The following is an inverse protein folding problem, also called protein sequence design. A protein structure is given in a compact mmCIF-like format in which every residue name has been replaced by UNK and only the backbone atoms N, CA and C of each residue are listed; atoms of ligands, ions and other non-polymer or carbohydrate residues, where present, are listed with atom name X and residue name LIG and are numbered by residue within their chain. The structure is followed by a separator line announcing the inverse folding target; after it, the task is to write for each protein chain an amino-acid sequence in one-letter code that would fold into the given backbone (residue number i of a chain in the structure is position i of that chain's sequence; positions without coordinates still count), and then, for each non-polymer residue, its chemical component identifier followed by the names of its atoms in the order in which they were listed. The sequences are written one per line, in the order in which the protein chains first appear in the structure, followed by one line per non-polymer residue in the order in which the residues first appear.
data_IF_429407669362
#
_entry.id   IF_429407669362
#
_cell.length_a   1.000
_cell.length_b   1.000
_cell.length_c   1.000
_cell.angle_alpha   90.00
_cell.angle_beta   90.00
_cell.angle_gamma   90.00
#
_symmetry.space_group_name_H-M   'P 1'
#
loop_
_entity.id
_entity.type
_entity.pdbx_description
1 polymer ?
#
# COMPACT_ATOMS: atom_id res chain seq x y z
N UNK A 1 25.66 33.07 -28.72
CA UNK A 1 26.11 32.40 -27.69
C UNK A 1 24.51 31.73 -27.67
N UNK A 2 24.88 30.50 -27.93
CA UNK A 2 23.96 29.01 -27.31
C UNK A 2 24.06 29.35 -25.73
N UNK A 3 22.41 28.58 -25.77
CA UNK A 3 21.65 27.65 -25.65
C UNK A 3 20.19 27.42 -25.09
N UNK A 4 19.61 27.26 -26.04
CA UNK A 4 17.83 26.34 -25.92
C UNK A 4 18.14 25.51 -24.70
N UNK A 5 17.24 25.37 -23.73
CA UNK A 5 17.17 23.97 -22.93
C UNK A 5 16.20 23.39 -23.77
N UNK A 6 16.70 22.07 -24.15
CA UNK A 6 16.22 21.02 -24.45
C UNK A 6 15.67 20.31 -23.12
N UNK A 7 14.38 20.60 -22.92
CA UNK A 7 14.44 19.62 -22.31
C UNK A 7 13.81 18.21 -22.67
N UNK A 8 14.69 17.19 -22.34
CA UNK A 8 14.71 16.31 -22.66
C UNK A 8 13.70 15.39 -22.42
N UNK A 9 12.48 15.48 -22.51
CA UNK A 9 11.20 14.41 -22.25
C UNK A 9 11.73 13.18 -22.90
N UNK A 10 12.49 12.57 -21.47
CA UNK A 10 12.96 11.33 -21.74
C UNK A 10 11.47 10.75 -21.95
N UNK A 11 11.64 9.91 -23.37
CA UNK A 11 10.45 9.24 -24.09
C UNK A 11 9.50 8.18 -22.66
N UNK A 12 8.26 8.37 -22.66
CA UNK A 12 7.70 7.42 -22.31
C UNK A 12 8.35 5.97 -22.56
N UNK A 13 8.82 5.15 -22.27
CA UNK A 13 9.11 3.58 -22.37
C UNK A 13 7.81 3.02 -22.93
N UNK A 14 7.45 2.90 -24.25
CA UNK A 14 6.38 1.45 -24.45
C UNK A 14 5.55 1.26 -23.67
N UNK A 15 4.31 2.04 -22.95
CA UNK A 15 3.64 1.79 -21.45
C UNK A 15 2.92 1.16 -22.35
N UNK A 16 2.83 -0.31 -21.24
CA UNK A 16 1.82 -1.07 -21.97
C UNK A 16 0.22 -0.67 -21.61
N UNK A 17 -0.65 -0.80 -22.40
CA UNK A 17 -1.92 -0.17 -22.61
C UNK A 17 -2.59 -0.64 -21.25
N UNK A 18 -3.01 -0.11 -19.94
CA UNK A 18 -4.05 -0.89 -19.43
C UNK A 18 -5.33 -0.41 -19.39
N UNK A 19 -6.24 -1.78 -19.34
CA UNK A 19 -7.54 -1.51 -19.52
C UNK A 19 -8.19 -2.69 -18.42
N UNK A 20 -9.50 -2.58 -18.01
CA UNK A 20 -10.26 -3.22 -17.07
C UNK A 20 -11.54 -3.40 -18.08
N UNK A 21 -11.32 -5.00 -18.25
CA UNK A 21 -12.58 -5.34 -18.87
C UNK A 21 -13.85 -5.98 -17.78
N UNK A 22 -15.27 -5.96 -18.59
CA UNK A 22 -16.13 -6.84 -18.04
C UNK A 22 -16.02 -8.34 -17.30
N UNK A 23 -14.88 -8.72 -18.12
CA UNK A 23 -14.90 -10.09 -17.75
C UNK A 23 -13.38 -10.51 -16.68
N UNK A 24 -13.18 -9.52 -16.47
CA UNK A 24 -11.97 -9.61 -15.52
C UNK A 24 -12.47 -9.05 -13.93
N UNK A 25 -14.04 -8.75 -13.43
CA UNK A 25 -14.42 -8.70 -12.50
C UNK A 25 -14.59 -10.39 -11.85
N UNK A 26 -13.99 -9.90 -10.52
CA UNK A 26 -13.79 -11.45 -10.01
C UNK A 26 -14.50 -11.06 -8.70
N UNK A 27 -15.07 -12.32 -8.11
CA UNK A 27 -16.15 -12.25 -6.72
C UNK A 27 -17.72 -12.06 -7.01
N UNK A 28 -18.01 -12.30 -5.91
CA UNK A 28 -19.41 -12.29 -5.64
C UNK A 28 -20.20 -10.69 -5.97
N UNK A 29 -21.49 -10.87 -6.32
CA UNK A 29 -21.31 -8.98 -6.28
C UNK A 29 -22.32 -8.98 -5.11
N UNK A 30 -22.10 -9.09 -4.13
CA UNK A 30 -22.10 -8.38 -2.97
C UNK A 30 -21.60 -6.98 -2.60
N UNK A 31 -22.17 -5.73 -2.74
CA UNK A 31 -22.40 -4.51 -2.88
C UNK A 31 -21.38 -3.93 -1.49
N UNK A 32 -20.31 -4.75 -0.97
CA UNK A 32 -19.32 -4.31 0.16
C UNK A 32 -18.40 -3.31 -0.22
N UNK A 33 -18.50 -2.11 -0.12
CA UNK A 33 -17.65 -0.82 -0.19
C UNK A 33 -16.30 -1.58 0.49
N UNK A 34 -15.88 -2.25 0.67
CA UNK A 34 -14.91 -2.91 1.55
C UNK A 34 -13.34 -2.14 0.85
N UNK A 35 -12.49 -1.81 1.94
CA UNK A 35 -11.43 -1.03 1.62
C UNK A 35 -10.58 -2.17 0.33
N UNK A 36 -9.95 -1.84 -0.13
CA UNK A 36 -8.75 -2.66 -1.14
C UNK A 36 -7.54 -2.90 -0.41
N UNK A 37 -7.44 -4.22 -0.52
CA UNK A 37 -6.93 -4.79 1.19
C UNK A 37 -6.00 -5.83 -0.15
N UNK A 38 -4.65 -5.49 -0.11
CA UNK A 38 -4.09 -6.91 -0.78
C UNK A 38 -2.88 -7.83 -0.18
N UNK A 39 -2.55 -8.77 -1.09
CA UNK A 39 -1.40 -9.52 0.08
C UNK A 39 -0.17 -9.77 -1.24
N UNK A 40 1.17 -9.54 -0.93
CA UNK A 40 2.03 -9.26 -1.28
C UNK A 40 3.30 -9.73 -0.67
N UNK A 41 4.62 -9.54 -1.59
CA UNK A 41 5.92 -9.25 -0.88
C UNK A 41 6.52 -8.67 -0.50
N UNK A 42 6.61 -8.66 0.82
CA UNK A 42 7.77 -7.28 1.33
C UNK A 42 8.44 -8.25 2.47
N UNK A 43 9.84 -7.80 1.64
CA UNK A 43 11.32 -7.96 2.36
C UNK A 43 11.44 -9.63 2.43
N UNK A 44 10.92 -9.81 1.24
CA UNK A 44 10.58 -12.00 1.17
C UNK A 44 9.71 -12.30 2.01
N UNK A 45 8.71 -11.81 2.66
CA UNK A 45 7.88 -12.14 3.16
C UNK A 45 6.77 -12.13 2.50
N UNK A 46 5.54 -12.81 2.46
CA UNK A 46 4.37 -12.96 1.77
C UNK A 46 3.47 -12.14 3.03
N UNK A 47 3.38 -10.92 3.04
CA UNK A 47 2.61 -10.11 3.72
C UNK A 47 1.06 -9.44 3.35
N UNK A 48 0.18 -10.36 4.10
CA UNK A 48 -1.55 -9.92 3.87
C UNK A 48 -1.79 -8.63 4.62
N UNK A 49 -2.92 -7.98 4.51
CA UNK A 49 -3.49 -6.91 5.11
C UNK A 49 -3.05 -5.67 4.98
N UNK A 50 -2.67 -5.76 3.89
CA UNK A 50 -2.01 -4.56 3.12
C UNK A 50 -3.15 -3.53 2.36
N UNK A 51 -3.46 -2.29 3.09
CA UNK A 51 -4.06 -1.64 2.68
C UNK A 51 -4.14 -0.19 1.61
N UNK A 52 -4.70 -0.28 0.52
CA UNK A 52 -3.95 0.79 -0.68
C UNK A 52 -4.72 2.00 -0.83
N UNK A 53 -4.19 3.07 -0.09
CA UNK A 53 -4.74 4.57 0.29
C UNK A 53 -3.97 5.79 -0.78
N UNK A 54 -4.50 5.54 -1.49
CA UNK A 54 -4.35 6.53 -2.39
C UNK A 54 -4.27 8.12 -2.07
N UNK A 55 -5.18 8.17 -0.66
CA UNK A 55 -5.03 9.65 0.11
C UNK A 55 -3.45 9.55 0.81
N UNK A 56 -2.85 8.45 1.42
CA UNK A 56 -1.96 8.33 2.31
C UNK A 56 -0.24 9.06 1.27
N UNK A 57 0.41 10.27 2.57
CA UNK A 57 1.72 10.89 2.06
C UNK A 57 2.43 9.71 2.00
N UNK A 58 2.38 8.81 2.65
CA UNK A 58 3.55 8.28 2.88
C UNK A 58 2.91 6.45 3.15
N UNK A 59 4.26 5.62 2.98
CA UNK A 59 4.11 3.98 2.98
C UNK A 59 4.09 3.88 4.66
N UNK A 60 3.41 3.02 5.29
CA UNK A 60 3.80 3.01 6.68
C UNK A 60 3.55 1.49 7.06
N UNK A 61 4.48 0.97 7.78
CA UNK A 61 4.58 -0.45 8.39
C UNK A 61 4.33 -0.19 9.58
N UNK A 62 2.94 -0.90 10.13
CA UNK A 62 2.80 -1.21 11.46
C UNK A 62 3.68 -1.69 12.57
N UNK A 63 4.05 -1.64 13.62
CA UNK A 63 4.90 -2.18 14.56
C UNK A 63 4.76 -3.84 14.55
N UNK A 64 4.01 -4.37 14.94
CA UNK A 64 3.31 -5.86 14.95
C UNK A 64 3.96 -5.88 13.56
N UNK A 65 3.69 -6.10 12.59
CA UNK A 65 4.42 -6.53 11.50
C UNK A 65 5.71 -7.00 11.10
N UNK A 66 5.98 -5.32 11.42
CA UNK A 66 7.58 -5.06 11.73
C UNK A 66 8.41 -6.36 12.57
N UNK A 67 7.74 -6.37 13.57
CA UNK A 67 8.40 -7.54 14.60
C UNK A 67 8.28 -8.69 14.58
N UNK A 68 6.98 -9.00 13.32
CA UNK A 68 7.23 -10.39 13.14
C UNK A 68 7.85 -10.83 12.33
N UNK A 69 8.11 -9.86 11.20
CA UNK A 69 8.99 -10.28 10.21
C UNK A 69 10.49 -10.25 10.26
N UNK A 70 10.91 -10.11 11.12
CA UNK A 70 11.99 -10.55 11.78
C UNK A 70 13.39 -10.59 11.29
N UNK A 71 13.05 -8.71 10.94
CA UNK A 71 14.01 -8.21 10.18
C UNK A 71 15.56 -8.26 10.03
N UNK A 72 16.02 -8.97 10.91
CA UNK A 72 17.23 -9.08 12.03
C UNK A 72 17.82 -7.47 12.49
N UNK A 73 19.10 -7.27 12.50
CA UNK A 73 19.71 -6.22 13.28
C UNK A 73 19.53 -4.88 12.10
N UNK A 74 17.88 -4.81 11.71
CA UNK A 74 17.94 -3.82 10.53
C UNK A 74 18.15 -2.42 11.34
N UNK A 75 18.83 -1.38 11.57
CA UNK A 75 18.28 -0.12 12.53
C UNK A 75 17.41 0.89 11.72
N UNK A 76 16.82 1.07 12.63
CA UNK A 76 15.76 2.21 11.66
C UNK A 76 16.31 3.69 11.54
N UNK A 77 16.39 4.17 10.71
CA UNK A 77 16.76 5.40 10.23
C UNK A 77 15.70 6.56 11.09
N UNK A 78 16.95 7.30 11.94
CA UNK A 78 16.01 8.53 12.88
C UNK A 78 15.03 9.30 11.82
N UNK A 79 13.47 9.80 12.17
CA UNK A 79 12.72 10.75 11.72
C UNK A 79 12.22 11.68 12.45
N UNK A 80 12.34 12.80 12.40
CA UNK A 80 11.55 14.07 12.97
C UNK A 80 10.41 14.28 12.71
N UNK A 81 9.87 13.80 11.41
CA UNK A 81 8.38 13.72 10.47
C UNK A 81 7.29 13.35 11.61
N UNK A 82 6.67 14.25 11.74
CA UNK A 82 5.30 13.70 12.67
C UNK A 82 4.32 12.99 11.33
N UNK A 83 3.15 12.13 11.73
CA UNK A 83 1.86 11.79 10.63
C UNK A 83 0.74 12.57 11.48
N UNK A 84 0.30 12.91 10.21
CA UNK A 84 -1.36 13.84 10.62
C UNK A 84 -2.41 13.27 9.56
N UNK A 85 -3.56 12.56 10.66
CA UNK A 85 -4.65 11.86 10.36
C UNK A 85 -5.77 12.95 9.76
N UNK A 86 -6.80 12.51 9.78
CA UNK A 86 -7.83 13.16 9.19
C UNK A 86 -8.45 13.65 10.40
N UNK A 87 -8.54 12.99 11.47
CA UNK A 87 -9.53 14.17 12.56
C UNK A 87 -8.48 14.45 13.60
N UNK A 88 -7.26 14.88 13.24
CA UNK A 88 -6.26 15.33 13.80
C UNK A 88 -4.63 14.57 14.57
N UNK A 89 -5.55 13.30 14.40
CA UNK A 89 -4.06 12.29 15.19
C UNK A 89 -2.99 12.82 14.57
N UNK A 90 -2.39 12.79 15.90
CA UNK A 90 -0.38 12.84 15.56
C UNK A 90 -0.26 11.59 16.18
N UNK A 91 0.93 11.29 14.62
CA UNK A 91 1.27 10.03 15.18
C UNK A 91 2.86 10.10 15.20
N UNK A 92 3.85 9.63 15.85
CA UNK A 92 5.33 9.56 15.98
C UNK A 92 5.81 8.18 15.25
N UNK A 93 6.27 8.26 14.62
CA UNK A 93 6.69 6.84 13.69
C UNK A 93 8.30 6.90 15.02
N UNK A 94 8.28 5.27 15.07
CA UNK A 94 9.46 4.86 15.36
C UNK A 94 10.98 5.04 14.67
N UNK A 95 10.68 5.29 13.46
CA UNK A 95 12.07 5.61 12.46
C UNK A 95 11.33 5.37 10.94
N UNK A 96 12.21 5.33 9.98
CA UNK A 96 12.21 4.50 8.59
C UNK A 96 13.16 3.41 8.34
N UNK A 97 12.14 2.58 7.44
CA UNK A 97 13.18 1.73 6.92
C UNK A 97 12.61 1.61 5.46
N UNK A 98 14.25 0.92 5.01
CA UNK A 98 13.96 1.02 3.13
C UNK A 98 13.93 -0.86 3.41
N UNK A 99 12.50 -0.83 1.94
CA UNK A 99 12.17 -2.61 2.17
C UNK A 99 11.86 -2.73 0.67
N UNK A 100 12.38 -4.29 0.16
CA UNK A 100 11.82 -4.05 -1.40
C UNK A 100 10.45 -5.04 -1.34
N UNK A 101 9.23 -3.85 -2.13
CA UNK A 101 8.05 -4.44 -2.67
C UNK A 101 8.12 -5.18 -3.81
N UNK A 102 7.34 -6.60 -4.05
CA UNK A 102 7.30 -7.19 -5.09
C UNK A 102 6.14 -7.43 -5.29
N UNK A 103 5.28 -6.37 -6.48
CA UNK A 103 3.54 -6.75 -7.25
C UNK A 103 4.04 -7.31 -8.37
N UNK A 104 2.72 -8.21 -8.67
CA UNK A 104 2.97 -9.09 -9.74
C UNK A 104 3.41 -10.52 -9.83
N UNK A 105 3.38 -11.10 -10.79
CA UNK A 105 3.63 -12.61 -10.44
C UNK A 105 4.38 -13.16 -12.13
N UNK A 106 4.72 -14.13 -12.36
CA UNK A 106 5.16 -14.29 -13.52
C UNK A 106 6.21 -13.62 -14.31
N UNK A 107 6.54 -13.22 -15.58
CA UNK A 107 6.75 -12.03 -16.18
C UNK A 107 6.47 -11.01 -15.87
N UNK A 108 5.77 -10.67 -15.55
CA UNK A 108 5.03 -9.13 -14.78
C UNK A 108 5.07 -8.64 -13.53
N UNK A 109 5.65 -9.52 -13.17
CA UNK A 109 6.45 -9.43 -11.35
C UNK A 109 7.43 -7.41 -11.52
N UNK A 110 7.30 -6.79 -10.92
CA UNK A 110 7.89 -5.17 -10.69
C UNK A 110 8.08 -5.68 -9.06
N UNK A 111 9.99 -5.41 -8.76
CA UNK A 111 10.60 -5.09 -7.17
C UNK A 111 10.73 -3.31 -7.46
N UNK A 112 10.14 -2.59 -6.33
CA UNK A 112 11.11 -1.48 -5.83
C UNK A 112 11.34 -1.43 -4.54
N UNK A 113 12.37 -0.99 -4.40
CA UNK A 113 13.37 -0.58 -3.10
C UNK A 113 12.46 1.03 -2.53
N UNK A 114 11.09 0.86 -1.49
CA UNK A 114 10.75 1.74 -0.61
C UNK A 114 10.76 2.21 0.43
N UNK A 115 10.56 3.08 1.18
CA UNK A 115 10.83 3.89 1.95
C UNK A 115 9.63 3.69 2.78
N UNK A 116 9.21 3.07 4.18
CA UNK A 116 8.41 2.69 4.91
C UNK A 116 8.23 3.43 6.06
N UNK A 117 7.59 4.31 7.11
CA UNK A 117 7.15 4.67 8.22
C UNK A 117 6.94 3.66 9.25
N UNK A 118 7.72 3.66 10.24
CA UNK A 118 7.66 2.42 11.20
C UNK A 118 6.70 3.44 12.49
N UNK A 119 5.75 2.88 11.87
CA UNK A 119 4.81 3.32 13.52
C UNK A 119 4.21 2.33 14.51
N UNK A 120 4.04 2.68 15.82
CA UNK A 120 3.36 2.08 17.04
C UNK A 120 2.24 2.57 17.28
N UNK A 121 1.64 1.94 16.37
CA UNK A 121 -0.36 2.35 17.01
C UNK A 121 -1.08 1.01 16.76
N UNK A 122 -1.98 0.66 17.02
CA UNK A 122 -3.00 -0.45 17.09
C UNK A 122 -3.81 -0.45 15.65
N UNK A 123 -3.53 -1.25 14.80
CA UNK A 123 -4.25 -1.36 13.73
C UNK A 123 -4.68 -3.01 13.26
N UNK A 124 -5.95 -2.77 12.32
CA UNK A 124 -5.86 -4.07 11.74
C UNK A 124 -5.26 -4.30 10.12
N UNK A 125 -4.86 -3.20 9.74
CA UNK A 125 -3.47 -3.37 8.96
C UNK A 125 -1.90 -3.84 9.18
N UNK A 126 -1.33 -4.36 8.27
CA UNK A 126 0.31 -4.57 8.29
C UNK A 126 0.65 -3.67 7.73
N UNK A 127 0.24 -2.98 6.67
CA UNK A 127 1.10 -2.10 5.85
C UNK A 127 0.12 -1.18 5.26
N UNK A 128 0.62 -0.44 5.04
CA UNK A 128 -0.24 1.21 3.83
C UNK A 128 0.28 1.64 3.17
N UNK A 129 -0.08 1.23 1.79
CA UNK A 129 0.57 1.85 0.38
C UNK A 129 0.03 2.71 0.12
N UNK A 130 0.73 3.94 0.12
CA UNK A 130 0.45 5.41 0.02
C UNK A 130 0.81 5.84 -1.11
N UNK A 131 0.25 7.08 -1.85
CA UNK A 131 1.34 7.59 -2.56
C UNK A 131 2.86 7.30 -3.20
N UNK A 132 3.45 7.46 -2.44
CA UNK A 132 5.13 6.58 -2.49
C UNK A 132 4.89 5.62 -3.29
N UNK A 133 4.51 4.22 -2.95
CA UNK A 133 4.54 3.27 -3.77
C UNK A 133 3.66 3.27 -4.57
N UNK A 134 2.59 3.67 -4.83
CA UNK A 134 1.55 4.05 -5.90
C UNK A 134 2.15 4.57 -7.07
N UNK A 135 2.83 5.88 -7.19
CA UNK A 135 3.37 6.79 -7.67
C UNK A 135 4.96 5.69 -8.48
N UNK A 136 5.50 5.02 -7.65
CA UNK A 136 6.80 3.98 -7.98
C UNK A 136 6.35 2.99 -8.79
N UNK A 137 5.13 2.25 -8.23
CA UNK A 137 4.63 1.65 -9.36
C UNK A 137 3.58 1.83 -10.77
N UNK A 138 3.86 3.10 -10.78
CA UNK A 138 2.69 3.64 -11.55
C UNK A 138 1.07 3.12 -11.37
N UNK A 139 0.78 2.73 -10.67
CA UNK A 139 -0.56 2.12 -10.04
C UNK A 139 -1.63 2.84 -10.94
N UNK A 140 -2.64 1.78 -11.21
CA UNK A 140 -4.30 2.10 -11.53
C UNK A 140 -4.57 1.47 -10.57
N UNK A 141 -5.69 2.47 -10.03
CA UNK A 141 -6.43 1.92 -9.28
C UNK A 141 -8.03 1.26 -9.56
N UNK A 142 -8.46 -0.21 -9.86
CA UNK A 142 -9.64 0.21 -10.18
C UNK A 142 -10.82 -0.51 -8.88
N UNK A 143 -11.65 0.32 -8.35
CA UNK A 143 -12.85 -0.03 -7.34
C UNK A 143 -13.45 -1.08 -7.85
N UNK A 144 -14.52 -0.41 -9.05
CA UNK A 144 -15.25 -1.41 -9.12
C UNK A 144 -15.06 -2.76 -9.75
N UNK A 145 -13.60 -3.22 -9.95
CA UNK A 145 -12.59 -4.57 -10.14
C UNK A 145 -12.02 -5.03 -9.10
N UNK A 146 -12.10 -4.48 -7.40
CA UNK A 146 -11.10 -4.21 -6.56
C UNK A 146 -9.94 -4.95 -6.92
N UNK A 147 -8.90 -4.51 -7.95
CA UNK A 147 -8.06 -5.15 -8.20
C UNK A 147 -6.73 -3.48 -8.62
N UNK A 148 -5.65 -3.52 -8.42
CA UNK A 148 -4.64 -2.94 -9.37
C UNK A 148 -4.10 -3.30 -10.34
N UNK A 149 -3.88 -2.44 -11.12
CA UNK A 149 -2.50 -2.31 -12.00
C UNK A 149 -1.56 -2.00 -12.46
N UNK A 150 -0.75 -2.30 -13.15
CA UNK A 150 0.97 -1.48 -12.65
C UNK A 150 1.70 -2.07 -14.38
N UNK A 151 2.32 -0.67 -15.03
CA UNK A 151 3.33 -1.60 -15.85
C UNK A 151 4.48 -2.24 -15.46
N UNK A 152 5.03 -3.23 -16.53
CA UNK A 152 6.49 -3.82 -16.19
C UNK A 152 7.15 -4.28 -17.47
N UNK A 153 8.34 -4.13 -17.76
CA UNK A 153 8.74 -4.62 -19.18
C UNK A 153 8.05 -6.12 -19.57
N UNK A 154 7.38 -6.63 -19.07
CA UNK A 154 6.59 -8.05 -19.30
C UNK A 154 5.25 -7.77 -19.70
N UNK A 155 4.63 -6.78 -19.32
CA UNK A 155 3.93 -6.24 -20.14
C UNK A 155 2.97 -5.55 -18.57
N UNK A 156 1.46 -6.35 -18.48
CA UNK A 156 0.61 -5.22 -17.34
C UNK A 156 0.70 -6.49 -15.88
N UNK A 157 1.18 -5.38 -14.80
CA UNK A 157 0.84 -6.68 -13.86
C UNK A 157 -0.33 -6.08 -13.12
N UNK A 158 -0.68 -7.36 -12.38
CA UNK A 158 -2.12 -6.99 -11.49
C UNK A 158 -2.03 -7.89 -10.13
N UNK A 159 -2.48 -6.98 -9.26
CA UNK A 159 -2.90 -7.33 -8.14
C UNK A 159 -4.71 -7.06 -7.80
N UNK A 160 -5.47 -8.72 -7.15
CA UNK A 160 -6.53 -8.98 -6.97
C UNK A 160 -6.56 -8.69 -5.38
N UNK A 161 -7.88 -7.49 -4.94
CA UNK A 161 -7.96 -7.23 -3.25
C UNK A 161 -8.13 -9.31 -3.04
N UNK A 162 -7.90 -9.24 -1.79
CA UNK A 162 -8.05 -9.83 -0.87
C UNK A 162 -9.44 -9.84 0.38
N UNK A 163 -10.35 -10.27 -0.86
CA UNK A 163 -12.06 -9.85 -0.22
C UNK A 163 -12.37 -10.41 1.31
N UNK A 164 -11.39 -11.45 1.71
CA UNK A 164 -11.55 -12.31 2.76
C UNK A 164 -11.04 -11.49 4.11
N UNK A 165 -9.66 -10.92 3.90
CA UNK A 165 -9.08 -10.20 5.11
C UNK A 165 -9.72 -8.58 4.88
N UNK A 166 -10.16 -8.10 3.76
CA UNK A 166 -10.25 -6.53 3.45
C UNK A 166 -11.52 -6.72 4.33
N UNK A 167 -12.66 -7.91 4.33
CA UNK A 167 -14.14 -7.67 5.32
C UNK A 167 -13.54 -8.23 6.86
N UNK A 168 -12.69 -8.81 6.86
CA UNK A 168 -11.84 -9.08 8.46
C UNK A 168 -12.00 -7.67 9.09
N UNK A 169 -10.88 -6.79 7.97
CA UNK A 169 -10.22 -5.77 8.76
C UNK A 169 -11.02 -4.60 8.96
N UNK A 170 -12.25 -4.74 8.24
CA UNK A 170 -13.33 -3.78 8.31
C UNK A 170 -13.72 -3.82 9.62
N UNK A 171 -14.76 -5.53 9.72
CA UNK A 171 -15.25 -5.63 11.27
C UNK A 171 -14.86 -5.24 12.11
N UNK A 172 -13.07 -5.84 12.02
CA UNK A 172 -12.22 -5.48 13.68
C UNK A 172 -11.94 -3.99 13.69
N UNK A 173 -12.10 -3.10 12.73
CA UNK A 173 -11.59 -1.76 13.10
C UNK A 173 -13.40 -1.18 13.63
N UNK A 174 -14.41 -1.47 13.03
CA UNK A 174 -15.97 -1.04 13.55
C UNK A 174 -15.52 -1.22 14.96
N UNK A 175 -15.13 -2.65 15.47
CA UNK A 175 -15.71 -3.52 16.62
C UNK A 175 -14.73 -2.43 17.62
N UNK A 176 -13.44 -2.14 17.59
CA UNK A 176 -12.23 -1.34 18.01
C UNK A 176 -12.71 -0.18 18.10
N UNK A 177 -13.49 1.10 17.40
CA UNK A 177 -13.74 1.96 16.76
C UNK A 177 -15.27 2.11 18.52
N UNK A 178 -16.50 0.68 18.53
CA UNK A 178 -17.21 1.18 19.36
C UNK A 178 -16.93 0.46 20.59
N UNK A 179 -15.71 -0.08 21.38
CA UNK A 179 -15.17 -0.35 22.47
C UNK A 179 -14.38 1.40 22.80
N UNK A 180 -13.73 1.81 22.47
CA UNK A 180 -13.24 3.35 23.01
C UNK A 180 -14.21 3.72 23.45
N UNK A 181 -15.11 4.44 22.20
CA UNK A 181 -16.23 5.07 22.80
C UNK A 181 -17.13 4.83 23.98
N UNK A 182 -17.07 3.50 24.39
CA UNK A 182 -17.63 2.88 25.65
C UNK A 182 -16.87 3.44 26.54
N UNK A 183 -15.58 3.10 26.51
CA UNK A 183 -14.09 3.23 28.04
C UNK A 183 -14.70 5.15 27.87
N UNK A 184 -14.62 5.59 27.11
CA UNK A 184 -14.63 6.95 27.19
C UNK A 184 -15.73 7.79 28.12
N UNK A 185 -17.19 6.80 28.10
CA UNK A 185 -18.46 7.46 28.64
C UNK A 185 -18.66 6.96 29.96
N UNK A 186 -17.49 6.45 30.95
CA UNK A 186 -17.22 6.23 32.38
C UNK A 186 -16.03 7.18 32.96
#
# INVERSE_FOLDING_TARGET
MSLKEVIEVEAMEDTPLIQFGRAERSGPRTSHNDALVITTVLANYEVGRIFIDSGSSADILFREAYDQMQLGDVSLEKVNTSLYGFAGEVVHPRGMISLSLTMGAGTTRKTCMLKFLVVDVPSTYNVILGRPTLTAFQVVICISHMKIKFPTPGGVGEVQDDHLQSRKCYVEAVRKGQKRNSDEDH
#
